data_IF_996780522460
#
_entry.id   IF_996780522460
#
_cell.length_a   1.000
_cell.length_b   1.000
_cell.length_c   1.000
_cell.angle_alpha   90.00
_cell.angle_beta   90.00
_cell.angle_gamma   90.00
#
_symmetry.space_group_name_H-M   'P 1'
#
loop_
_entity.id
_entity.type
_entity.pdbx_description
1 polymer ?
#
# COMPACT_ATOMS: atom_id res chain seq x y z
N UNK A 1 20.45 12.00 -4.12
CA UNK A 1 18.97 12.85 -3.70
C UNK A 1 18.80 12.44 -2.79
N UNK A 2 18.18 13.10 -1.29
CA UNK A 2 17.65 12.79 -0.39
C UNK A 2 17.03 11.99 -0.35
N UNK A 3 16.60 10.92 0.37
CA UNK A 3 16.20 10.00 0.63
C UNK A 3 14.85 10.35 0.46
N UNK A 4 12.88 9.67 0.28
CA UNK A 4 12.05 10.27 0.77
C UNK A 4 11.54 9.32 1.94
N UNK A 5 11.83 10.01 3.39
CA UNK A 5 11.40 9.61 4.87
C UNK A 5 9.69 9.96 4.68
N UNK A 6 9.24 9.51 5.18
CA UNK A 6 7.79 9.79 5.74
C UNK A 6 7.65 8.95 7.43
N UNK A 7 7.05 9.76 8.42
CA UNK A 7 6.47 9.01 10.00
C UNK A 7 5.40 8.86 10.21
N UNK A 8 4.91 7.50 9.80
CA UNK A 8 3.34 7.65 10.35
C UNK A 8 2.78 7.47 11.73
N UNK A 9 1.73 8.02 11.97
CA UNK A 9 1.14 7.72 13.04
C UNK A 9 0.45 6.50 13.04
N UNK A 10 0.29 5.73 13.92
CA UNK A 10 -0.36 4.56 13.95
C UNK A 10 -2.14 4.63 13.65
N UNK A 11 -2.69 5.53 15.12
CA UNK A 11 -3.72 5.73 14.77
C UNK A 11 -4.44 6.51 14.08
N UNK A 12 -3.27 7.51 13.37
CA UNK A 12 -4.02 8.21 11.97
C UNK A 12 -3.67 7.25 10.46
N UNK A 13 -3.01 6.30 10.53
CA UNK A 13 -3.15 5.50 9.46
C UNK A 13 -3.94 4.28 9.24
N UNK A 14 -4.48 4.34 10.79
CA UNK A 14 -5.35 3.40 10.80
C UNK A 14 -7.26 4.02 10.52
N UNK A 15 -7.09 5.28 10.61
CA UNK A 15 -8.45 6.15 10.93
C UNK A 15 -8.28 6.16 8.82
N UNK A 16 -7.01 6.43 8.69
CA UNK A 16 -7.04 6.88 7.04
C UNK A 16 -6.98 5.55 5.89
N UNK A 17 -6.94 4.01 6.52
CA UNK A 17 -7.53 2.87 6.12
C UNK A 17 -8.72 2.30 6.33
N UNK A 18 -9.34 2.96 6.90
CA UNK A 18 -10.97 2.69 7.55
C UNK A 18 -11.19 4.14 6.23
N UNK A 19 -11.17 4.94 6.58
CA UNK A 19 -11.77 5.91 5.31
C UNK A 19 -11.91 5.17 4.06
N UNK A 20 -10.75 4.68 3.66
CA UNK A 20 -10.57 4.44 2.54
C UNK A 20 -11.41 3.12 1.64
N UNK A 21 -11.45 2.23 2.95
CA UNK A 21 -12.62 0.85 3.09
C UNK A 21 -13.56 1.45 2.88
N UNK A 22 -14.05 2.38 3.60
CA UNK A 22 -15.72 3.12 3.85
C UNK A 22 -16.32 3.22 2.39
N UNK A 23 -15.33 4.34 1.63
CA UNK A 23 -15.78 4.94 0.54
C UNK A 23 -15.48 3.57 -0.50
N UNK A 24 -14.59 2.76 -0.60
CA UNK A 24 -14.53 1.60 -1.72
C UNK A 24 -15.73 0.92 -1.48
N UNK A 25 -16.47 0.91 -0.08
CA UNK A 25 -17.65 0.06 0.29
C UNK A 25 -19.00 0.60 -0.57
N UNK A 26 -18.94 2.31 -0.56
CA UNK A 26 -19.76 2.90 -1.69
C UNK A 26 -19.84 2.89 -2.93
N UNK A 27 -18.43 2.52 -3.21
CA UNK A 27 -18.64 2.46 -4.65
C UNK A 27 -18.83 0.95 -5.55
N UNK A 28 -18.51 -0.09 -4.64
CA UNK A 28 -18.43 -1.33 -5.00
C UNK A 28 -20.36 -1.43 -4.30
N UNK A 29 -20.94 -1.37 -3.67
CA UNK A 29 -22.53 -1.10 -3.83
C UNK A 29 -23.16 -0.49 -4.89
N UNK A 30 -22.31 0.80 -5.40
CA UNK A 30 -23.17 1.41 -6.27
C UNK A 30 -22.41 0.83 -7.61
N UNK A 31 -21.85 -0.28 -7.72
CA UNK A 31 -21.25 -0.33 -9.15
C UNK A 31 -22.05 -1.88 -9.62
N UNK A 32 -22.56 -2.04 -10.53
CA UNK A 32 -23.63 -3.43 -10.98
C UNK A 32 -22.22 -4.69 -11.32
N UNK A 33 -22.59 -6.18 -10.40
CA UNK A 33 -21.95 -7.04 -9.66
C UNK A 33 -20.96 -7.32 -11.46
N UNK A 34 -21.60 -7.07 -12.32
CA UNK A 34 -21.02 -7.69 -13.95
C UNK A 34 -19.60 -6.50 -14.42
N UNK A 35 -19.43 -5.80 -13.16
CA UNK A 35 -18.53 -4.87 -13.67
C UNK A 35 -17.66 -4.86 -13.58
N UNK A 36 -16.13 -4.91 -14.51
CA UNK A 36 -15.37 -6.05 -14.25
C UNK A 36 -14.09 -5.00 -13.46
N UNK A 37 -14.25 -3.61 -13.16
CA UNK A 37 -13.47 -2.50 -12.44
C UNK A 37 -13.90 -3.30 -10.59
N UNK A 38 -15.25 -4.24 -10.59
CA UNK A 38 -15.37 -4.46 -9.06
C UNK A 38 -14.25 -5.49 -8.61
N UNK A 39 -13.91 -6.51 -9.98
CA UNK A 39 -12.42 -7.49 -9.61
C UNK A 39 -11.33 -6.37 -8.56
N UNK A 40 -10.72 -5.28 -9.46
CA UNK A 40 -9.96 -4.27 -8.78
C UNK A 40 -10.01 -3.98 -7.52
N UNK A 41 -11.76 -3.26 -7.61
CA UNK A 41 -12.14 -3.06 -6.30
C UNK A 41 -11.62 -3.72 -4.53
N UNK A 42 -12.35 -5.15 -5.12
CA UNK A 42 -12.42 -5.72 -4.04
C UNK A 42 -10.72 -6.17 -3.50
N UNK A 43 -10.05 -7.04 -4.68
CA UNK A 43 -8.97 -6.57 -4.47
C UNK A 43 -8.05 -5.45 -3.40
N UNK A 44 -8.02 -4.34 -4.00
CA UNK A 44 -7.91 -3.25 -3.33
C UNK A 44 -8.39 -3.26 -1.77
N UNK A 45 -9.54 -3.52 -1.76
CA UNK A 45 -10.58 -3.46 -0.59
C UNK A 45 -9.44 -4.85 0.68
N UNK A 46 -9.49 -5.98 0.03
CA UNK A 46 -8.81 -7.53 0.73
C UNK A 46 -6.94 -6.39 1.11
N UNK A 47 -6.39 -5.99 0.08
CA UNK A 47 -5.05 -6.04 0.42
C UNK A 47 -5.37 -4.39 1.90
N UNK A 48 -6.10 -3.70 1.74
CA UNK A 48 -6.48 -2.37 2.93
C UNK A 48 -6.97 -2.77 4.33
N UNK A 49 -7.61 -3.90 3.86
CA UNK A 49 -8.00 -4.89 5.40
C UNK A 49 -7.02 -5.75 5.85
N UNK A 50 -5.86 -5.92 4.72
CA UNK A 50 -4.80 -6.63 5.51
C UNK A 50 -3.77 -6.18 5.72
N UNK A 51 -3.63 -4.04 5.59
CA UNK A 51 -2.79 -3.73 6.13
C UNK A 51 -3.31 -2.98 7.30
N UNK A 52 -4.77 -2.79 7.54
CA UNK A 52 -5.68 -2.22 8.77
C UNK A 52 -5.13 -3.68 9.78
N UNK A 53 -5.39 -4.92 9.77
CA UNK A 53 -4.84 -6.20 10.83
C UNK A 53 -3.25 -5.82 11.59
N UNK A 54 -2.58 -5.09 9.95
CA UNK A 54 -0.98 -4.51 10.24
C UNK A 54 -0.92 -3.57 11.41
N UNK A 55 -1.56 -3.15 11.37
CA UNK A 55 -1.65 -1.54 11.82
C UNK A 55 -2.45 -1.70 13.42
N UNK A 56 -3.33 -2.87 13.72
CA UNK A 56 -4.31 -2.85 14.68
C UNK A 56 -3.27 -3.92 15.66
N UNK A 57 -2.51 -4.74 14.83
CA UNK A 57 -1.66 -5.22 15.93
C UNK A 57 -0.57 -4.61 16.59
N UNK A 58 0.62 -3.74 15.24
CA UNK A 58 1.32 -2.58 15.77
C UNK A 58 0.98 -1.87 16.70
N UNK A 59 -0.38 -1.18 16.88
CA UNK A 59 -1.29 -0.65 18.17
C UNK A 59 -1.25 -0.98 19.18
N UNK A 60 -1.82 -2.28 19.11
CA UNK A 60 -2.65 -3.08 20.26
C UNK A 60 -1.98 -3.97 20.94
N UNK A 61 -1.34 -4.56 19.81
CA UNK A 61 -0.89 -6.27 20.45
C UNK A 61 0.86 -6.66 20.60
N UNK A 62 1.60 -5.19 19.91
CA UNK A 62 3.16 -5.84 19.32
C UNK A 62 3.62 -5.13 21.18
N UNK A 63 3.15 -4.72 21.76
CA UNK A 63 4.04 -3.93 23.11
C UNK A 63 4.30 -5.76 23.97
N UNK A 64 3.30 -6.63 23.42
CA UNK A 64 3.13 -8.07 24.39
C UNK A 64 4.00 -9.07 23.47
N UNK A 65 4.89 -8.57 22.44
CA UNK A 65 5.01 -9.52 21.23
C UNK A 65 6.90 -9.56 22.12
N UNK A 66 6.96 -11.02 21.93
CA UNK A 66 8.60 -11.39 22.95
C UNK A 66 9.64 -10.95 22.19
N UNK A 67 9.58 -10.66 20.48
CA UNK A 67 10.51 -10.29 19.47
C UNK A 67 10.30 -9.11 19.33
N UNK A 68 9.85 -8.11 19.53
CA UNK A 68 9.84 -6.67 19.85
C UNK A 68 9.53 -6.55 21.10
N UNK A 69 10.85 -6.17 21.68
CA UNK A 69 11.31 -5.90 23.48
C UNK A 69 10.92 -4.52 23.32
N UNK A 70 11.42 -3.70 22.42
CA UNK A 70 11.13 -2.24 22.35
C UNK A 70 10.01 -1.25 22.00
N UNK A 71 9.21 -2.14 21.63
CA UNK A 71 7.58 -1.73 21.57
C UNK A 71 7.37 -1.62 23.04
N UNK A 72 6.88 -0.32 23.18
CA UNK A 72 6.44 -0.18 24.21
C UNK A 72 4.76 0.17 23.89
N UNK A 73 3.35 0.32 25.10
CA UNK A 73 2.53 1.09 25.02
C UNK A 73 2.05 2.42 24.78
N UNK A 74 3.25 3.23 24.30
CA UNK A 74 3.47 4.73 23.93
C UNK A 74 3.62 4.58 22.85
N UNK A 75 3.93 3.66 22.13
CA UNK A 75 4.83 3.87 20.44
C UNK A 75 3.18 4.12 19.43
N UNK A 76 3.82 5.23 19.33
CA UNK A 76 2.71 5.99 18.54
C UNK A 76 2.93 5.67 16.58
N UNK A 77 4.08 5.92 16.38
CA UNK A 77 5.00 6.78 15.80
C UNK A 77 6.03 5.64 14.91
N UNK A 78 6.01 5.12 13.28
CA UNK A 78 7.08 4.73 12.74
C UNK A 78 7.73 5.59 11.58
N UNK A 79 8.63 5.54 11.33
CA UNK A 79 9.29 5.96 10.07
C UNK A 79 9.91 5.28 8.87
N UNK A 80 9.73 5.31 8.03
CA UNK A 80 10.30 4.70 6.67
C UNK A 80 10.30 5.54 6.06
N UNK A 81 11.55 5.11 4.65
CA UNK A 81 12.35 5.55 3.69
C UNK A 81 12.05 4.89 2.23
N UNK A 82 11.45 5.27 1.73
CA UNK A 82 11.86 4.94 -0.12
C UNK A 82 13.30 4.92 0.10
N UNK A 83 13.65 3.54 -0.88
CA UNK A 83 14.86 2.47 -1.43
C UNK A 83 15.44 3.85 -2.43
N UNK A 84 16.72 4.00 -2.76
CA UNK A 84 17.61 4.53 -3.64
C UNK A 84 17.83 2.94 -5.11
N UNK A 85 17.50 3.18 -6.05
CA UNK A 85 17.68 2.26 -7.05
C UNK A 85 18.96 1.52 -6.53
N UNK A 86 19.64 2.06 -6.21
CA UNK A 86 21.51 1.13 -5.48
C UNK A 86 20.72 0.44 -4.42
N UNK A 87 20.12 0.79 -3.03
CA UNK A 87 19.75 0.15 -2.32
C UNK A 87 18.97 -0.99 -2.73
N UNK A 88 17.74 -0.84 -3.66
CA UNK A 88 16.82 -1.93 -3.94
C UNK A 88 17.65 -2.76 -5.33
N UNK A 89 18.47 -2.17 -5.93
CA UNK A 89 19.66 -3.30 -6.88
C UNK A 89 20.86 -4.37 -6.21
N UNK A 90 21.18 -3.73 -4.62
CA UNK A 90 21.97 -4.27 -3.94
C UNK A 90 20.82 -5.42 -2.98
N UNK A 91 19.94 -5.22 -2.93
CA UNK A 91 18.43 -5.68 -2.17
C UNK A 91 18.09 -6.99 -3.54
N UNK A 92 18.45 -6.94 -4.55
CA UNK A 92 17.72 -7.65 -5.26
C UNK A 92 19.08 -8.66 -5.28
N UNK A 93 20.17 -8.32 -5.12
CA UNK A 93 21.56 -9.24 -5.71
C UNK A 93 21.46 -9.72 -4.40
N UNK A 94 21.27 -9.57 -3.29
CA UNK A 94 21.11 -10.30 -2.24
C UNK A 94 19.86 -11.32 -2.12
N UNK A 95 19.01 -11.04 -2.24
CA UNK A 95 18.28 -12.19 -2.19
C UNK A 95 18.07 -12.99 -3.99
N UNK A 96 18.72 -12.84 -4.83
CA UNK A 96 19.08 -13.58 -6.18
C UNK A 96 20.66 -14.59 -5.14
N UNK A 97 21.41 -14.12 -4.59
CA UNK A 97 22.24 -14.98 -3.87
C UNK A 97 21.94 -15.73 -2.97
N UNK A 98 20.90 -15.60 -2.09
CA UNK A 98 20.27 -16.09 -0.87
C UNK A 98 19.42 -16.94 -1.82
N UNK A 99 18.91 -17.48 -2.91
CA UNK A 99 17.82 -18.39 -3.44
C UNK A 99 16.60 -18.07 -3.49
N UNK A 100 16.32 -16.98 -2.23
CA UNK A 100 15.08 -16.31 -1.40
C UNK A 100 13.95 -16.17 -2.33
N UNK A 101 12.76 -16.62 -1.97
CA UNK A 101 11.05 -16.08 -2.39
C UNK A 101 10.42 -14.93 -2.28
N UNK A 102 9.39 -14.64 -2.50
CA UNK A 102 9.03 -13.02 -2.53
C UNK A 102 8.31 -12.68 -1.10
N UNK A 103 8.58 -14.11 -0.34
CA UNK A 103 8.54 -13.46 1.04
C UNK A 103 9.91 -12.60 1.77
N UNK A 104 10.86 -13.18 1.59
CA UNK A 104 12.43 -12.66 1.82
C UNK A 104 12.19 -11.65 0.88
N UNK A 105 11.53 -10.80 -0.06
CA UNK A 105 11.99 -10.30 -0.72
C UNK A 105 11.30 -8.52 0.48
N UNK A 106 9.87 -9.16 0.81
CA UNK A 106 9.39 -7.88 1.79
C UNK A 106 10.74 -7.92 3.20
N UNK A 107 10.90 -8.97 4.01
CA UNK A 107 11.49 -8.32 4.58
C UNK A 107 12.55 -7.90 4.25
N UNK A 108 13.66 -8.10 3.09
CA UNK A 108 14.68 -6.75 2.82
C UNK A 108 14.26 -5.51 2.70
N UNK A 109 12.85 -5.63 1.84
CA UNK A 109 12.30 -4.07 1.78
C UNK A 109 12.11 -3.25 2.47
N UNK A 110 11.21 -3.89 3.65
CA UNK A 110 11.05 -3.61 5.06
C UNK A 110 12.10 -3.19 5.76
N UNK A 111 13.00 -4.26 6.00
CA UNK A 111 14.57 -3.88 6.98
C UNK A 111 15.07 -2.79 6.66
N UNK A 112 15.46 -2.75 4.90
CA UNK A 112 16.10 -0.76 4.54
C UNK A 112 15.54 -0.24 4.53
N UNK A 113 14.11 0.00 4.09
CA UNK A 113 12.82 1.22 4.34
C UNK A 113 12.67 1.19 5.69
N UNK A 114 13.01 0.51 6.85
CA UNK A 114 12.70 1.26 7.93
C UNK A 114 13.90 2.19 8.49
N UNK A 115 13.42 3.41 8.88
CA UNK A 115 15.13 4.62 9.93
C UNK A 115 14.62 4.24 11.34
N UNK A 116 13.03 4.61 11.50
CA UNK A 116 13.19 4.12 13.12
C UNK A 116 11.75 3.56 13.71
N UNK A 117 11.87 2.71 14.09
CA UNK A 117 10.90 1.85 14.64
C UNK A 117 11.61 1.14 15.90
N UNK A 118 10.28 0.84 16.55
CA UNK A 118 10.81 -0.09 17.96
C UNK A 118 11.16 -1.81 17.92
N UNK A 119 11.29 -2.07 17.01
CA UNK A 119 11.58 -3.81 16.79
C UNK A 119 13.34 -3.42 15.69
N UNK A 120 13.73 -2.43 15.57
CA UNK A 120 15.03 -2.48 15.09
C UNK A 120 15.75 -0.94 16.55
N UNK A 121 17.08 -1.36 16.43
CA UNK A 121 17.86 -0.57 17.08
C UNK A 121 19.66 -0.45 16.99
N UNK A 122 19.76 0.95 16.85
CA UNK A 122 21.15 1.11 16.26
C UNK A 122 22.26 0.28 16.41
N UNK A 123 21.97 -0.56 17.15
CA UNK A 123 23.14 -1.19 17.73
C UNK A 123 23.16 -3.11 17.10
N UNK A 124 21.73 -2.67 16.47
CA UNK A 124 21.79 -4.05 15.46
C UNK A 124 22.19 -3.98 14.23
N UNK A 125 23.53 -5.51 14.27
CA UNK A 125 23.90 -5.56 12.70
C UNK A 125 22.23 -5.99 11.94
N UNK A 126 22.63 -5.71 10.46
CA UNK A 126 22.23 -6.38 9.40
C UNK A 126 21.20 -7.75 9.26
N UNK A 127 22.05 -8.75 9.50
CA UNK A 127 21.81 -9.93 9.86
C UNK A 127 20.76 -9.62 10.89
N UNK A 128 20.78 -9.41 11.75
CA UNK A 128 19.44 -9.24 13.10
C UNK A 128 18.61 -8.70 12.69
N UNK A 129 18.56 -7.11 11.82
CA UNK A 129 17.58 -6.39 11.68
C UNK A 129 16.76 -7.28 10.84
N UNK A 130 17.21 -7.96 9.93
CA UNK A 130 16.71 -8.63 9.05
C UNK A 130 15.73 -10.00 10.12
N UNK A 131 16.86 -10.67 10.80
CA UNK A 131 15.91 -11.47 11.52
C UNK A 131 14.79 -11.14 12.31
N UNK A 132 15.03 -9.49 12.86
CA UNK A 132 13.74 -9.21 13.66
C UNK A 132 12.65 -8.92 12.61
N UNK A 133 12.90 -7.77 11.63
CA UNK A 133 11.91 -7.66 10.70
C UNK A 133 10.84 -8.74 10.47
N UNK A 134 12.05 -10.48 10.25
CA UNK A 134 11.63 -11.55 9.74
C UNK A 134 10.25 -12.10 10.74
N UNK A 135 10.24 -11.93 11.79
CA UNK A 135 9.54 -12.20 12.84
C UNK A 135 8.51 -11.75 13.06
N UNK A 136 7.93 -10.26 12.60
CA UNK A 136 7.03 -9.21 12.70
C UNK A 136 5.98 -10.18 11.76
N UNK A 137 4.58 -9.79 12.12
CA UNK A 137 3.36 -10.69 11.22
C UNK A 137 3.02 -9.48 9.54
N UNK A 138 3.07 -11.00 9.44
CA UNK A 138 2.69 -10.95 7.58
C UNK A 138 1.77 -9.68 7.49
N UNK A 139 1.08 -9.29 7.77
CA UNK A 139 -0.17 -8.55 7.81
C UNK A 139 1.24 -6.65 7.70
N UNK A 140 1.56 -6.89 9.38
CA UNK A 140 2.05 -5.69 9.00
C UNK A 140 3.37 -5.34 7.78
N UNK A 141 3.85 -6.60 8.04
CA UNK A 141 5.19 -6.17 6.60
C UNK A 141 4.75 -6.00 5.45
N UNK A 142 3.29 -6.37 4.89
CA UNK A 142 2.33 -6.09 3.84
C UNK A 142 2.35 -4.43 4.25
N UNK A 143 1.56 -3.64 5.13
CA UNK A 143 1.14 -2.17 5.28
C UNK A 143 2.82 -1.78 5.38
N UNK A 144 3.76 -1.57 5.62
CA UNK A 144 5.16 -1.00 5.41
C UNK A 144 5.81 -1.05 4.05
N UNK A 145 6.41 -2.83 4.00
CA UNK A 145 6.29 -3.06 1.96
C UNK A 145 5.15 -2.13 1.35
N UNK A 146 4.25 -1.73 1.49
CA UNK A 146 3.43 -0.58 0.59
C UNK A 146 3.54 0.83 0.68
N UNK A 147 3.90 1.68 1.82
CA UNK A 147 4.11 2.62 2.35
C UNK A 147 5.69 2.99 1.79
N UNK A 148 6.74 1.90 1.90
CA UNK A 148 8.12 1.92 1.18
C UNK A 148 8.33 1.88 0.09
N UNK A 149 7.23 1.39 -0.83
CA UNK A 149 6.92 1.14 -2.24
C UNK A 149 6.77 2.33 -2.76
N UNK A 150 5.63 3.31 -2.05
CA UNK A 150 4.87 4.58 -2.60
C UNK A 150 5.88 5.47 -2.14
N UNK A 151 7.22 5.51 -1.22
CA UNK A 151 8.20 6.28 -1.07
C UNK A 151 9.38 6.64 -1.91
N UNK A 152 9.61 5.11 -2.49
CA UNK A 152 10.38 4.32 -3.52
C UNK A 152 10.05 5.56 -4.84
N UNK A 153 8.88 5.57 -4.68
CA UNK A 153 8.45 5.75 -6.49
C UNK A 153 7.84 4.55 -7.23
N UNK A 154 8.35 2.99 -6.49
CA UNK A 154 7.86 1.96 -7.00
C UNK A 154 6.82 1.94 -6.79
N UNK A 155 5.33 2.96 -6.13
CA UNK A 155 4.28 2.55 -5.80
C UNK A 155 3.67 2.87 -7.03
N UNK A 156 3.47 1.12 -7.28
CA UNK A 156 2.88 0.58 -8.81
C UNK A 156 3.46 1.24 -10.38
N UNK A 157 4.43 -0.06 -10.22
CA UNK A 157 4.85 -0.15 -11.59
C UNK A 157 3.55 -1.60 -12.01
N UNK A 158 3.06 -0.35 -13.05
CA UNK A 158 2.45 -0.42 -14.17
C UNK A 158 2.15 -2.08 -14.39
N UNK A 159 0.91 -2.41 -14.29
CA UNK A 159 0.22 -3.18 -15.32
C UNK A 159 -0.88 -3.93 -14.48
N UNK A 160 -1.58 -3.88 -13.33
CA UNK A 160 -2.74 -4.32 -12.72
C UNK A 160 -3.81 -3.27 -12.70
N UNK A 161 -4.33 -2.99 -13.92
CA UNK A 161 -5.70 -2.37 -13.57
C UNK A 161 -5.24 -0.89 -13.32
N UNK A 162 -5.52 0.19 -14.34
CA UNK A 162 -5.41 1.84 -14.64
C UNK A 162 -6.91 1.71 -13.25
N UNK A 163 -8.12 1.44 -13.39
CA UNK A 163 -9.35 1.39 -12.92
C UNK A 163 -9.17 1.23 -11.60
N UNK A 164 -8.29 0.19 -10.67
CA UNK A 164 -8.32 -0.58 -9.52
C UNK A 164 -7.83 0.91 -8.53
N UNK A 165 -6.88 1.72 -9.34
CA UNK A 165 -5.96 2.61 -8.17
C UNK A 165 -6.37 4.68 -8.88
N UNK A 166 -7.30 4.17 -9.06
CA UNK A 166 -8.25 5.45 -9.64
C UNK A 166 -8.62 6.03 -7.96
N UNK A 167 -8.60 7.08 -7.62
CA UNK A 167 -9.37 7.67 -6.69
C UNK A 167 -11.07 7.45 -6.61
N UNK A 168 -11.73 7.20 -5.68
CA UNK A 168 -12.57 6.80 -5.47
C UNK A 168 -13.96 7.44 -6.24
N UNK A 169 -13.97 9.09 -5.89
CA UNK A 169 -14.78 9.49 -6.65
C UNK A 169 -14.22 9.76 -8.49
N UNK A 170 -13.38 9.63 -8.88
CA UNK A 170 -13.05 9.53 -10.34
C UNK A 170 -13.72 8.20 -10.68
N UNK A 171 -13.99 7.00 -9.77
CA UNK A 171 -14.32 5.83 -10.43
C UNK A 171 -16.06 6.30 -10.75
N UNK A 172 -16.91 7.03 -9.46
CA UNK A 172 -18.10 7.24 -9.54
C UNK A 172 -18.32 8.20 -10.72
N UNK A 173 -17.73 8.84 -11.06
CA UNK A 173 -17.89 10.09 -11.94
C UNK A 173 -17.65 9.33 -13.99
N UNK A 174 -17.10 8.05 -13.76
CA UNK A 174 -16.58 7.31 -14.37
C UNK A 174 -17.88 6.15 -14.66
N UNK A 175 -18.35 5.95 -13.80
CA UNK A 175 -19.53 4.77 -14.16
C UNK A 175 -20.70 6.33 -14.15
N UNK A 176 -20.84 7.04 -14.02
CA UNK A 176 -22.28 8.01 -14.12
C UNK A 176 -22.05 8.36 -15.92
N UNK A 177 -20.33 8.72 -16.07
CA UNK A 177 -20.57 8.95 -17.30
C UNK A 177 -20.48 7.42 -18.78
N UNK A 178 -20.34 6.66 -18.60
CA UNK A 178 -20.80 5.34 -18.84
C UNK A 178 -21.93 4.95 -19.35
N UNK A 179 -22.71 5.31 -18.44
CA UNK A 179 -23.86 4.96 -17.68
C UNK A 179 -24.76 6.02 -18.72
N UNK A 180 -24.32 7.70 -19.35
CA UNK A 180 -24.73 8.39 -19.90
C UNK A 180 -24.13 7.97 -21.73
N UNK A 181 -22.95 7.44 -21.87
CA UNK A 181 -22.98 7.33 -23.21
C UNK A 181 -23.64 5.57 -23.63
N UNK A 182 -23.46 4.97 -23.05
CA UNK A 182 -24.36 3.33 -22.95
C UNK A 182 -26.26 3.72 -23.49
N UNK A 183 -26.51 4.72 -22.31
CA UNK A 183 -28.03 5.06 -22.87
C UNK A 183 -28.62 6.00 -24.34
N UNK A 184 -27.15 5.90 -24.48
CA UNK A 184 -27.28 6.79 -26.27
C UNK A 184 -26.56 5.73 -27.48
N UNK A 185 -26.98 5.07 -27.02
CA UNK A 185 -26.60 3.65 -28.43
C UNK A 185 -25.61 3.31 -28.94
N UNK A 186 -24.42 3.84 -28.24
CA UNK A 186 -23.06 3.83 -29.05
C UNK A 186 -22.59 2.46 -28.44
N UNK A 187 -22.07 1.53 -28.94
CA UNK A 187 -20.94 0.41 -29.21
C UNK A 187 -19.84 1.38 -28.94
N UNK A 188 -19.49 2.10 -28.19
CA UNK A 188 -18.28 2.28 -27.62
C UNK A 188 -17.33 1.40 -27.07
N UNK A 189 -16.01 1.19 -27.14
CA UNK A 189 -15.49 0.15 -26.35
C UNK A 189 -15.28 1.30 -25.43
N UNK A 190 -15.63 1.31 -24.42
CA UNK A 190 -15.33 2.71 -23.07
C UNK A 190 -14.11 2.17 -22.49
N UNK A 191 -12.94 3.12 -22.88
CA UNK A 191 -11.76 2.95 -21.96
C UNK A 191 -11.62 3.85 -21.03
N UNK A 192 -11.64 3.61 -19.70
CA UNK A 192 -11.55 4.65 -18.46
C UNK A 192 -10.18 5.40 -17.57
N UNK A 193 -8.94 5.29 -19.03
CA UNK A 193 -8.54 6.02 -19.20
C UNK A 193 -8.29 7.08 -19.95
N UNK A 194 -9.49 7.35 -21.12
CA UNK A 194 -9.60 8.56 -21.81
C UNK A 194 -10.62 9.24 -21.11
N UNK A 195 -11.44 8.59 -20.41
CA UNK A 195 -12.01 9.24 -19.43
C UNK A 195 -11.68 9.71 -18.90
N UNK A 196 -10.48 9.90 -17.78
CA UNK A 196 -9.19 10.12 -16.91
C UNK A 196 -9.04 11.39 -17.73
N UNK A 197 -8.69 11.40 -18.52
CA UNK A 197 -8.32 12.94 -19.03
C UNK A 197 -9.58 13.74 -19.50
N UNK A 198 -10.58 13.02 -19.63
CA UNK A 198 -11.51 14.25 -19.75
C UNK A 198 -12.09 14.75 -18.35
N UNK A 199 -11.99 13.98 -17.27
CA UNK A 199 -12.43 14.52 -16.08
C UNK A 199 -11.59 15.48 -15.32
N UNK A 200 -9.49 15.61 -16.06
CA UNK A 200 -8.50 16.22 -15.56
C UNK A 200 -9.09 17.74 -16.49
N UNK A 201 -9.51 17.47 -17.39
CA UNK A 201 -10.15 18.78 -18.35
C UNK A 201 -11.09 19.33 -17.42
N UNK A 202 -11.90 18.89 -17.41
CA UNK A 202 -13.23 19.38 -16.70
C UNK A 202 -12.83 20.14 -15.20
N UNK A 203 -12.09 19.81 -14.71
CA UNK A 203 -11.96 20.45 -13.10
C UNK A 203 -10.71 21.28 -13.25
N UNK A 204 -10.27 21.54 -14.46
CA UNK A 204 -9.01 22.61 -14.67
C UNK A 204 -9.86 23.65 -15.05
N UNK A 205 -11.05 23.83 -15.17
CA UNK A 205 -11.87 24.96 -15.84
C UNK A 205 -12.72 25.99 -15.00
#
# INVERSE_FOLDING_TARGET
MPLRTETYDLDDEEERIEDELGELAEVLESIENDNPAALGLLERQERLQTQLQGIRWARDEAFEADYAPAWDEDVAEITLAGLTGGEFGAMQDDLESDGAGSGAARVYQVERGTEDAPYIDDSMGEDQRISTVANLPVHYLIWAEARIGELTGMGEDQRISTVANLPVHYLIWAEARIGELTGMGGNAEINYGDLLEESQAETST
#
